data_IF_063881281997
#
_entry.id   IF_063881281997
#
_cell.length_a   1.000
_cell.length_b   1.000
_cell.length_c   1.000
_cell.angle_alpha   90.00
_cell.angle_beta   90.00
_cell.angle_gamma   90.00
#
_symmetry.space_group_name_H-M   'P 1'
#
loop_
_entity.id
_entity.type
_entity.pdbx_description
1 polymer ?
#
# COMPACT_ATOMS: atom_id res chain seq x y z
N UNK A 1 32.93 -3.36 -8.46
CA UNK A 1 31.63 -4.03 -9.09
C UNK A 1 31.50 -5.67 -7.75
N UNK A 2 32.35 -6.41 -8.20
CA UNK A 2 33.24 -7.10 -6.53
C UNK A 2 32.65 -6.66 -5.41
N UNK A 3 33.71 -5.34 -5.22
CA UNK A 3 33.15 -5.03 -3.72
C UNK A 3 31.99 -4.57 -3.55
N UNK A 4 30.79 -4.34 -4.28
CA UNK A 4 29.65 -3.68 -4.51
C UNK A 4 28.67 -5.06 -3.94
N UNK A 5 28.84 -5.92 -4.80
CA UNK A 5 28.43 -7.51 -4.60
C UNK A 5 28.83 -8.15 -3.17
N UNK A 6 30.17 -8.08 -2.71
CA UNK A 6 30.51 -8.13 -1.59
C UNK A 6 29.30 -7.71 -0.42
N UNK A 7 29.92 -6.24 -0.54
CA UNK A 7 29.06 -5.65 0.24
C UNK A 7 27.23 -5.50 0.68
N UNK A 8 26.49 -5.89 -0.78
CA UNK A 8 25.12 -5.92 -0.16
C UNK A 8 25.08 -7.70 0.30
N UNK A 9 26.00 -8.58 -0.31
CA UNK A 9 25.90 -10.31 0.72
C UNK A 9 26.08 -10.29 1.93
N UNK A 10 26.79 -9.44 2.38
CA UNK A 10 27.57 -9.52 3.74
C UNK A 10 27.22 -8.51 4.44
N UNK A 11 26.87 -7.23 4.27
CA UNK A 11 26.76 -6.00 4.99
C UNK A 11 25.47 -5.04 4.33
N UNK A 12 24.44 -5.43 3.40
CA UNK A 12 22.98 -5.38 3.02
C UNK A 12 23.34 -3.90 1.77
N UNK A 13 22.77 -3.11 1.50
CA UNK A 13 22.17 -2.09 0.57
C UNK A 13 22.87 -0.95 0.91
N UNK A 14 22.92 -0.81 2.47
CA UNK A 14 22.87 0.65 2.89
C UNK A 14 24.60 1.01 3.05
N UNK A 15 24.91 0.03 3.55
CA UNK A 15 26.19 -0.27 3.58
C UNK A 15 27.09 -0.92 1.50
N UNK A 16 26.19 -0.65 1.14
CA UNK A 16 27.22 -1.05 -0.43
C UNK A 16 26.84 0.09 -1.33
N UNK A 17 26.00 1.13 -1.09
CA UNK A 17 25.56 2.44 -1.58
C UNK A 17 26.41 3.37 -2.18
N UNK A 18 27.80 3.83 -1.39
CA UNK A 18 29.25 4.22 -2.17
C UNK A 18 29.87 3.65 -2.92
N UNK A 19 29.73 2.31 -3.14
CA UNK A 19 30.29 1.57 -3.85
C UNK A 19 29.30 1.40 -5.51
N UNK A 20 27.94 1.28 -4.82
CA UNK A 20 26.96 1.41 -6.23
C UNK A 20 27.32 2.92 -7.10
N UNK A 21 27.78 3.83 -6.33
CA UNK A 21 27.45 4.81 -6.62
C UNK A 21 28.60 5.22 -7.75
N UNK A 22 30.36 4.43 -7.58
CA UNK A 22 31.20 4.73 -8.53
C UNK A 22 30.82 3.80 -9.71
N UNK A 23 29.69 2.60 -9.82
CA UNK A 23 29.10 1.78 -10.78
C UNK A 23 28.58 3.25 -11.95
N UNK A 24 28.72 2.26 -13.21
CA UNK A 24 28.14 2.81 -14.50
C UNK A 24 26.55 3.76 -13.98
N UNK A 25 26.13 4.46 -14.86
CA UNK A 25 24.68 4.93 -14.63
C UNK A 25 24.16 3.68 -15.72
N UNK A 26 22.87 3.73 -15.54
CA UNK A 26 21.79 2.60 -15.99
C UNK A 26 22.22 3.06 -17.93
N UNK A 27 22.08 3.86 -18.36
CA UNK A 27 22.51 4.01 -19.81
C UNK A 27 24.22 3.53 -20.72
N UNK A 28 24.74 3.37 -19.55
CA UNK A 28 26.15 3.42 -19.77
C UNK A 28 26.99 2.17 -19.17
N UNK A 29 25.75 0.97 -18.74
CA UNK A 29 26.81 -0.22 -18.43
C UNK A 29 26.71 -1.22 -19.71
N UNK A 30 28.22 -1.54 -18.97
CA UNK A 30 29.02 -2.23 -20.67
C UNK A 30 28.46 -3.91 -20.25
N UNK A 31 27.99 -3.99 -21.53
CA UNK A 31 27.38 -5.39 -21.37
C UNK A 31 28.25 -6.87 -20.36
N UNK A 32 29.46 -6.64 -20.40
CA UNK A 32 30.60 -7.46 -19.94
C UNK A 32 30.20 -7.15 -18.43
N UNK A 33 29.95 -5.96 -17.74
CA UNK A 33 29.54 -5.67 -16.07
C UNK A 33 28.65 -6.99 -15.67
N UNK A 34 27.58 -6.97 -16.59
CA UNK A 34 26.41 -7.73 -16.30
C UNK A 34 26.93 -9.22 -16.40
N UNK A 35 27.58 -9.40 -17.51
CA UNK A 35 28.36 -11.22 -17.82
C UNK A 35 29.01 -11.69 -16.10
N UNK A 36 29.96 -10.25 -15.92
CA UNK A 36 30.78 -10.84 -14.71
C UNK A 36 29.77 -11.19 -13.48
N UNK A 37 28.70 -10.62 -13.69
CA UNK A 37 27.92 -11.03 -12.08
C UNK A 37 27.66 -12.82 -11.77
N UNK A 38 27.94 -13.67 -11.01
CA UNK A 38 27.70 -15.03 -10.89
C UNK A 38 26.09 -15.14 -11.06
N UNK A 39 25.43 -15.98 -11.64
CA UNK A 39 23.90 -16.37 -11.67
C UNK A 39 23.41 -16.52 -10.26
N UNK A 40 24.07 -17.32 -9.55
CA UNK A 40 24.12 -17.17 -7.84
C UNK A 40 23.43 -16.30 -6.97
N UNK A 41 24.34 -15.24 -7.52
CA UNK A 41 24.67 -14.01 -6.76
C UNK A 41 23.26 -13.00 -7.35
N UNK A 42 23.03 -13.28 -8.74
CA UNK A 42 22.11 -12.20 -8.80
C UNK A 42 20.64 -12.54 -8.64
N UNK A 43 20.13 -13.78 -8.05
CA UNK A 43 18.95 -13.47 -7.47
C UNK A 43 18.84 -12.71 -6.21
N UNK A 44 20.24 -13.28 -5.26
CA UNK A 44 19.94 -12.26 -3.74
C UNK A 44 20.21 -11.22 -4.20
N UNK A 45 21.24 -10.34 -5.10
CA UNK A 45 20.96 -9.01 -5.07
C UNK A 45 20.05 -8.53 -5.43
N UNK A 46 19.33 -9.30 -6.66
CA UNK A 46 17.85 -8.65 -7.25
C UNK A 46 16.54 -8.65 -5.76
N UNK A 47 16.92 -9.43 -5.25
CA UNK A 47 15.83 -9.74 -4.15
C UNK A 47 16.21 -8.59 -3.01
N UNK A 48 17.62 -7.92 -2.90
CA UNK A 48 17.75 -7.10 -1.90
C UNK A 48 17.36 -6.10 -2.76
N UNK A 49 17.49 -5.53 -3.19
CA UNK A 49 16.93 -4.18 -3.84
C UNK A 49 15.30 -3.93 -4.07
N UNK A 50 14.88 -5.38 -4.58
CA UNK A 50 13.51 -5.30 -4.98
C UNK A 50 13.13 -4.76 -3.23
N UNK A 51 13.27 -4.45 -2.24
CA UNK A 51 12.69 -4.24 -1.26
C UNK A 51 12.74 -2.60 -1.21
N UNK A 52 13.26 -2.06 -1.52
CA UNK A 52 13.07 -0.43 -2.05
C UNK A 52 12.03 -0.26 -2.60
N UNK A 53 11.10 -1.15 -3.33
CA UNK A 53 9.65 -1.40 -4.30
C UNK A 53 8.48 -1.43 -3.40
N UNK A 54 8.58 -2.50 -2.23
CA UNK A 54 8.05 -3.20 -1.33
C UNK A 54 7.05 -1.96 -0.59
N UNK A 55 7.13 -0.52 -1.05
CA UNK A 55 6.83 0.64 -0.91
C UNK A 55 4.83 1.30 -1.29
N UNK A 56 4.39 0.17 -1.72
CA UNK A 56 2.97 0.67 -1.54
C UNK A 56 2.45 0.38 -0.17
N UNK A 57 3.01 0.38 0.65
CA UNK A 57 2.75 0.47 2.12
C UNK A 57 3.15 1.59 3.27
N UNK A 58 3.61 2.63 2.22
CA UNK A 58 4.46 3.58 3.32
C UNK A 58 3.47 4.95 3.09
N UNK A 59 3.71 5.88 4.32
CA UNK A 59 3.84 7.06 4.39
C UNK A 59 4.60 7.72 3.66
N UNK A 60 5.84 7.03 3.54
CA UNK A 60 6.94 7.81 2.63
C UNK A 60 7.60 6.14 1.76
N UNK A 61 7.85 6.86 0.89
CA UNK A 61 9.10 5.88 0.19
C UNK A 61 10.12 6.81 -0.01
N UNK A 62 11.10 5.70 -0.09
CA UNK A 62 12.40 6.84 -0.43
C UNK A 62 13.14 6.65 -1.31
N UNK A 63 12.72 7.54 -2.17
CA UNK A 63 13.37 7.67 -3.81
C UNK A 63 14.88 7.61 -3.85
N UNK A 64 15.69 7.54 -3.02
CA UNK A 64 17.23 7.41 -3.42
C UNK A 64 17.14 6.11 -3.20
N UNK A 65 16.51 4.89 -2.44
CA UNK A 65 16.67 3.47 -2.09
C UNK A 65 15.99 3.00 -3.26
N UNK A 66 15.22 3.91 -4.18
CA UNK A 66 14.61 3.35 -5.52
C UNK A 66 15.51 3.74 -6.93
N UNK A 67 15.86 4.63 -6.70
CA UNK A 67 17.13 5.11 -7.75
C UNK A 67 18.38 3.96 -8.01
N UNK A 68 18.78 3.50 -6.57
CA UNK A 68 19.78 2.61 -6.46
C UNK A 68 19.54 1.46 -6.84
N UNK A 69 17.89 0.50 -6.56
CA UNK A 69 17.67 -0.43 -6.95
C UNK A 69 17.08 -0.59 -8.28
N UNK A 70 17.09 0.53 -9.11
CA UNK A 70 16.50 0.62 -10.52
C UNK A 70 18.15 0.91 -11.36
N UNK A 71 19.45 1.43 -10.59
CA UNK A 71 20.55 1.15 -10.73
C UNK A 71 21.20 -0.10 -10.77
N UNK A 72 20.70 -0.81 -9.92
CA UNK A 72 21.39 -2.45 -9.53
C UNK A 72 20.39 -3.24 -10.26
N UNK A 73 19.58 -3.24 -10.92
CA UNK A 73 18.53 -4.01 -11.87
C UNK A 73 19.16 -3.72 -12.90
N UNK A 74 19.60 -2.63 -13.44
CA UNK A 74 20.21 -2.28 -14.67
C UNK A 74 21.47 -2.60 -15.14
N UNK A 75 22.18 -2.82 -13.93
CA UNK A 75 23.80 -4.08 -13.68
C UNK A 75 23.18 -5.53 -13.59
N UNK A 76 22.22 -5.54 -12.97
CA UNK A 76 21.75 -7.12 -13.25
C UNK A 76 21.70 -7.62 -14.15
N UNK A 77 21.45 -7.03 -14.93
CA UNK A 77 20.17 -7.38 -16.39
C UNK A 77 19.20 -7.59 -16.18
N UNK A 78 18.34 -6.98 -14.97
CA UNK A 78 16.73 -7.80 -14.96
C UNK A 78 16.11 -7.07 -15.81
N UNK A 79 14.96 -7.88 -16.29
CA UNK A 79 14.10 -7.94 -17.20
C UNK A 79 13.01 -6.39 -16.90
N UNK A 80 13.08 -5.37 -18.16
CA UNK A 80 12.05 -3.83 -18.01
C UNK A 80 10.70 -4.20 -17.00
N UNK A 81 10.28 -5.29 -17.64
CA UNK A 81 9.02 -5.82 -17.24
C UNK A 81 8.82 -6.37 -15.49
N UNK A 82 10.21 -6.92 -15.38
CA UNK A 82 10.46 -7.32 -13.65
C UNK A 82 10.57 -6.12 -12.93
N UNK A 83 11.55 -4.95 -13.75
CA UNK A 83 12.12 -3.61 -12.98
C UNK A 83 10.66 -2.81 -12.73
N UNK A 84 9.85 -3.06 -14.13
CA UNK A 84 8.42 -1.85 -13.84
C UNK A 84 6.96 -3.26 -12.70
N UNK A 85 7.17 -3.72 -12.72
CA UNK A 85 6.86 -4.23 -11.96
C UNK A 85 7.18 -4.05 -10.54
N UNK A 86 8.68 -4.17 -10.34
CA UNK A 86 8.68 -4.16 -8.59
C UNK A 86 8.81 -2.58 -8.79
N UNK A 87 9.02 -1.51 -9.48
CA UNK A 87 9.13 -0.18 -9.14
C UNK A 87 8.22 0.95 -9.46
N UNK A 88 7.66 0.38 -10.24
CA UNK A 88 6.13 1.91 -10.53
C UNK A 88 5.59 2.21 -10.10
N UNK A 89 4.80 1.66 -9.25
CA UNK A 89 4.37 1.78 -8.11
C UNK A 89 4.85 2.34 -6.36
N UNK A 90 6.41 2.32 -6.73
CA UNK A 90 7.00 3.08 -5.79
C UNK A 90 7.09 4.95 -6.13
N UNK A 91 7.34 4.61 -7.35
CA UNK A 91 7.28 5.92 -8.05
C UNK A 91 6.34 6.68 -7.53
N UNK A 92 5.12 6.02 -8.34
CA UNK A 92 3.82 6.76 -8.32
C UNK A 92 3.88 7.59 -6.36
N UNK A 93 3.89 6.43 -5.75
CA UNK A 93 4.13 6.78 -4.26
C UNK A 93 4.61 7.81 -3.86
N UNK A 94 5.61 8.15 -4.35
CA UNK A 94 6.70 9.10 -4.04
C UNK A 94 6.32 10.62 -4.58
N UNK A 95 5.29 10.09 -5.91
CA UNK A 95 5.09 11.76 -6.56
C UNK A 95 5.46 11.69 -8.02
N UNK A 96 6.84 10.78 -8.08
CA UNK A 96 7.32 10.90 -9.66
C UNK A 96 6.66 10.03 -10.96
N UNK A 97 5.13 10.73 -11.08
CA UNK A 97 3.83 10.28 -11.77
C UNK A 97 4.89 9.84 -13.38
N UNK A 98 5.41 10.93 -13.64
CA UNK A 98 6.13 10.66 -15.30
C UNK A 98 6.82 9.40 -14.96
N UNK A 99 7.91 9.01 -14.24
CA UNK A 99 8.72 8.01 -14.16
C UNK A 99 7.98 6.78 -14.24
N UNK A 100 7.02 6.81 -13.09
CA UNK A 100 5.98 5.76 -13.15
C UNK A 100 5.50 5.11 -13.89
N UNK A 101 5.10 6.29 -14.87
CA UNK A 101 4.19 5.49 -16.21
C UNK A 101 5.24 5.39 -16.97
N UNK A 102 6.30 6.14 -17.36
CA UNK A 102 7.17 5.22 -17.98
C UNK A 102 8.00 4.04 -18.21
N UNK A 103 8.06 4.06 -17.12
CA UNK A 103 8.60 2.61 -16.68
C UNK A 103 7.53 1.40 -16.83
N UNK A 104 6.09 2.06 -16.27
CA UNK A 104 5.03 0.87 -16.88
C UNK A 104 5.16 0.63 -18.19
N UNK A 105 4.94 1.49 -19.04
CA UNK A 105 4.73 1.01 -20.83
C UNK A 105 5.90 0.67 -20.78
N UNK A 106 7.29 0.69 -21.28
CA UNK A 106 8.63 0.18 -21.30
C UNK A 106 8.23 -1.49 -20.77
N UNK A 107 7.96 -1.26 -19.39
CA UNK A 107 8.22 -3.05 -19.00
C UNK A 107 6.74 -4.03 -19.70
N UNK A 108 5.83 -3.22 -20.03
CA UNK A 108 5.06 -4.20 -21.00
C UNK A 108 4.85 -3.86 -22.32
N UNK A 109 6.50 -3.42 -22.78
CA UNK A 109 6.56 -3.83 -24.05
C UNK A 109 7.13 -5.16 -24.36
N UNK A 110 6.37 -6.14 -24.37
CA UNK A 110 6.81 -7.42 -24.69
C UNK A 110 6.52 -7.74 -26.11
N UNK A 111 7.83 -8.48 -26.93
CA UNK A 111 7.57 -8.76 -28.23
C UNK A 111 6.55 -9.85 -28.96
N UNK A 112 6.36 -11.06 -27.18
CA UNK A 112 5.60 -12.23 -28.23
C UNK A 112 4.74 -12.34 -26.52
N UNK A 113 3.91 -12.01 -26.50
CA UNK A 113 2.61 -12.50 -25.51
C UNK A 113 2.12 -13.60 -25.46
N UNK A 114 1.90 -14.71 -26.42
CA UNK A 114 1.55 -15.45 -26.63
C UNK A 114 2.26 -17.03 -26.07
N UNK A 115 3.72 -16.29 -26.06
CA UNK A 115 4.85 -17.58 -25.73
C UNK A 115 5.42 -17.19 -24.53
N UNK A 116 4.93 -16.32 -23.61
CA UNK A 116 5.22 -15.81 -22.81
C UNK A 116 4.93 -16.86 -21.30
N UNK A 117 6.14 -17.02 -20.48
CA UNK A 117 6.35 -18.20 -19.12
C UNK A 117 4.50 -17.33 -18.53
N UNK A 118 4.30 -18.71 -17.62
CA UNK A 118 2.88 -17.97 -16.69
C UNK A 118 4.22 -16.93 -15.42
N UNK A 119 4.82 -16.91 -15.12
CA UNK A 119 5.81 -16.23 -14.28
C UNK A 119 5.78 -14.10 -14.89
N UNK A 120 6.07 -14.46 -16.37
CA UNK A 120 6.11 -13.49 -17.39
C UNK A 120 4.54 -12.62 -17.19
N UNK A 121 3.36 -13.59 -17.50
CA UNK A 121 2.52 -13.25 -17.91
C UNK A 121 1.81 -12.53 -16.40
N UNK A 122 1.75 -13.52 -15.24
CA UNK A 122 1.40 -12.69 -14.13
C UNK A 122 2.19 -11.38 -13.43
N UNK A 123 3.69 -11.11 -13.68
CA UNK A 123 3.84 -10.15 -13.84
C UNK A 123 3.26 -8.82 -14.84
N UNK A 124 2.79 -9.23 -15.78
CA UNK A 124 2.67 -8.49 -16.98
C UNK A 124 0.96 -8.10 -16.12
N UNK A 125 0.51 -8.57 -15.56
CA UNK A 125 -0.89 -8.77 -15.07
C UNK A 125 -1.02 -8.10 -14.06
N UNK A 126 0.10 -7.99 -13.16
CA UNK A 126 -0.23 -7.47 -11.86
C UNK A 126 0.63 -5.58 -12.20
N UNK A 127 1.60 -5.55 -13.06
CA UNK A 127 1.75 -4.42 -13.58
C UNK A 127 0.59 -3.77 -14.43
N UNK A 128 -0.19 -4.37 -15.43
CA UNK A 128 -1.20 -3.53 -15.51
C UNK A 128 -2.56 -3.27 -14.45
N UNK A 129 -2.56 -4.22 -13.83
CA UNK A 129 -3.24 -3.92 -12.40
C UNK A 129 -2.65 -2.35 -11.83
N UNK A 130 -1.41 -2.60 -11.23
CA UNK A 130 -0.86 -1.22 -10.68
C UNK A 130 -1.42 -0.61 -11.26
N UNK A 131 -0.98 0.07 -12.91
CA UNK A 131 -1.19 0.74 -13.55
C UNK A 131 -2.32 1.71 -13.85
N UNK A 132 -3.59 0.27 -14.04
CA UNK A 132 -4.88 1.07 -14.06
C UNK A 132 -5.04 1.30 -12.28
N UNK A 133 -4.44 1.08 -11.10
CA UNK A 133 -4.89 2.04 -10.10
C UNK A 133 -3.74 3.00 -9.63
N UNK A 134 -2.83 3.14 -10.49
CA UNK A 134 -2.08 4.83 -10.94
C UNK A 134 -2.85 5.86 -11.49
N UNK A 135 -3.41 5.23 -12.76
CA UNK A 135 -4.00 5.84 -13.82
C UNK A 135 -5.50 5.86 -14.15
N UNK A 136 -6.20 6.70 -14.98
CA UNK A 136 -7.08 6.31 -15.67
C UNK A 136 -6.99 5.98 -16.97
N UNK A 137 -7.62 4.91 -17.81
CA UNK A 137 -7.41 4.42 -19.08
C UNK A 137 -7.95 5.45 -19.60
N UNK A 138 -9.39 6.44 -19.48
CA UNK A 138 -9.62 7.28 -20.28
C UNK A 138 -8.93 8.33 -20.42
N UNK A 139 -7.77 8.86 -19.63
CA UNK A 139 -6.90 9.90 -19.33
C UNK A 139 -5.31 9.76 -20.20
N UNK A 140 -5.18 8.56 -20.01
CA UNK A 140 -3.67 7.30 -20.31
C UNK A 140 -3.83 6.94 -21.46
N UNK A 141 -3.77 7.58 -22.68
CA UNK A 141 -3.71 6.61 -23.92
C UNK A 141 -3.15 5.24 -23.82
N UNK A 142 -1.77 5.58 -23.36
CA UNK A 142 -0.74 4.74 -23.73
C UNK A 142 -1.42 3.39 -22.63
N UNK A 143 -2.26 3.56 -21.10
CA UNK A 143 -2.29 2.74 -20.75
C UNK A 143 -3.72 1.99 -21.13
N UNK A 144 -4.45 2.66 -21.84
CA UNK A 144 -5.80 2.32 -22.44
C UNK A 144 -5.44 1.27 -23.80
N UNK A 145 -3.87 1.69 -24.32
CA UNK A 145 -3.82 0.94 -25.36
C UNK A 145 -2.99 -0.36 -25.37
N UNK A 146 -2.37 -0.35 -24.38
CA UNK A 146 -1.74 -1.46 -23.14
C UNK A 146 -2.67 -2.30 -23.33
N UNK A 147 -3.65 -2.16 -22.38
CA UNK A 147 -4.72 -3.09 -21.70
C UNK A 147 -5.48 -3.73 -23.02
N UNK A 148 -5.86 -2.90 -23.93
CA UNK A 148 -6.13 -3.60 -25.17
C UNK A 148 -5.39 -4.57 -26.17
N UNK A 149 -3.82 -4.10 -26.08
CA UNK A 149 -3.15 -4.77 -26.64
C UNK A 149 -3.10 -6.36 -26.28
N UNK A 150 -2.88 -6.20 -24.78
CA UNK A 150 -2.35 -7.36 -23.62
C UNK A 150 -3.74 -8.66 -23.82
N UNK A 151 -4.80 -8.03 -23.61
CA UNK A 151 -6.11 -8.30 -24.03
C UNK A 151 -6.30 -9.58 -25.35
N UNK A 152 -6.00 -8.39 -26.20
CA UNK A 152 -6.54 -9.01 -28.06
C UNK A 152 -5.35 -10.38 -27.84
N UNK A 153 -3.75 -10.02 -27.08
CA UNK A 153 -3.20 -11.22 -27.34
C UNK A 153 -3.02 -12.58 -26.66
N UNK A 154 -3.79 -12.52 -25.79
CA UNK A 154 -4.71 -13.55 -24.71
C UNK A 154 -6.14 -13.17 -24.28
N UNK A 155 -6.81 -13.95 -25.47
CA UNK A 155 -8.36 -13.81 -25.77
C UNK A 155 -8.81 -14.83 -24.82
N UNK A 156 -8.17 -15.45 -24.27
CA UNK A 156 -8.37 -17.24 -23.85
C UNK A 156 -8.29 -17.20 -22.11
N UNK A 157 -7.58 -15.56 -21.57
CA UNK A 157 -6.97 -15.97 -20.20
C UNK A 157 -7.81 -15.16 -19.45
N UNK A 158 -8.72 -15.75 -18.90
CA UNK A 158 -9.98 -15.11 -17.62
C UNK A 158 -9.33 -13.87 -16.82
N UNK A 159 -8.03 -14.27 -16.60
CA UNK A 159 -7.47 -12.89 -15.86
C UNK A 159 -7.34 -11.53 -16.08
N UNK A 160 -6.66 -11.84 -17.42
CA UNK A 160 -6.59 -10.24 -18.42
C UNK A 160 -8.21 -10.08 -18.55
N UNK A 161 -9.00 -10.67 -19.15
CA UNK A 161 -10.51 -10.28 -19.32
C UNK A 161 -11.00 -9.96 -18.24
N UNK A 162 -10.60 -10.81 -16.95
CA UNK A 162 -11.27 -9.98 -15.93
C UNK A 162 -11.02 -8.37 -15.45
N UNK A 163 -9.36 -8.08 -15.48
CA UNK A 163 -9.25 -7.07 -15.65
C UNK A 163 -9.65 -6.26 -16.40
N UNK A 164 -9.45 -6.30 -17.45
CA UNK A 164 -9.97 -5.42 -18.18
C UNK A 164 -11.46 -4.63 -17.95
N UNK A 165 -12.76 -5.74 -17.91
CA UNK A 165 -14.14 -5.78 -16.98
C UNK A 165 -13.85 -4.54 -16.09
N UNK A 166 -13.32 -5.04 -14.49
CA UNK A 166 -13.15 -3.68 -13.85
C UNK A 166 -12.14 -2.38 -14.16
N UNK A 167 -11.71 -2.32 -15.31
CA UNK A 167 -11.19 -1.34 -15.64
C UNK A 167 -12.36 -0.38 -16.67
N UNK A 168 -13.43 -1.30 -17.47
CA UNK A 168 -14.67 -0.81 -18.06
C UNK A 168 -14.98 -0.26 -17.14
N UNK A 169 -15.44 -1.05 -15.98
CA UNK A 169 -16.70 -0.91 -14.86
C UNK A 169 -16.72 0.43 -14.02
N UNK A 170 -15.15 0.86 -13.57
CA UNK A 170 -14.86 1.69 -13.29
C UNK A 170 -14.64 2.95 -14.21
N UNK A 171 -14.42 3.26 -15.61
CA UNK A 171 -15.19 4.17 -16.66
C UNK A 171 -16.30 4.52 -16.71
N UNK A 172 -17.37 3.52 -16.38
CA UNK A 172 -18.26 3.54 -16.62
C UNK A 172 -19.29 4.09 -15.32
N UNK A 173 -18.51 3.54 -13.97
CA UNK A 173 -18.91 4.18 -12.93
C UNK A 173 -18.44 5.84 -12.72
N UNK A 174 -16.92 6.24 -12.97
CA UNK A 174 -16.65 7.41 -12.59
C UNK A 174 -17.53 8.55 -13.63
N UNK A 175 -17.55 8.32 -15.10
CA UNK A 175 -18.77 8.53 -15.81
C UNK A 175 -20.37 8.54 -15.58
N UNK A 176 -20.42 8.11 -13.60
CA UNK A 176 -22.02 8.09 -13.08
C UNK A 176 -22.69 7.61 -13.74
N UNK A 177 -22.33 6.09 -14.94
CA UNK A 177 -22.90 5.12 -15.34
C UNK A 177 -22.76 4.07 -14.70
N UNK A 178 -23.44 3.67 -13.62
CA UNK A 178 -22.89 2.94 -12.17
C UNK A 178 -24.09 1.76 -12.80
N UNK A 179 -25.37 1.51 -13.16
CA UNK A 179 -26.09 0.92 -13.93
C UNK A 179 -25.45 0.08 -14.99
N UNK A 180 -24.49 0.71 -15.80
CA UNK A 180 -23.76 -0.13 -16.97
C UNK A 180 -22.30 -0.61 -15.83
N UNK A 181 -21.99 -0.37 -14.81
CA UNK A 181 -21.00 -0.94 -14.80
C UNK A 181 -20.84 -2.05 -14.04
N UNK A 182 -22.08 -2.31 -13.05
CA UNK A 182 -22.56 -3.10 -12.73
C UNK A 182 -22.69 -4.92 -13.51
N UNK A 183 -23.13 -4.81 -14.93
CA UNK A 183 -23.39 -6.35 -15.37
C UNK A 183 -21.89 -6.18 -15.50
N UNK A 184 -20.74 -5.59 -16.07
CA UNK A 184 -19.23 -5.90 -16.13
C UNK A 184 -18.61 -6.95 -15.13
N UNK A 185 -19.06 -6.08 -13.94
CA UNK A 185 -18.33 -6.69 -12.55
C UNK A 185 -19.35 -8.11 -12.29
N UNK A 186 -20.72 -8.62 -12.50
CA UNK A 186 -21.04 -9.67 -12.49
C UNK A 186 -20.96 -10.65 -13.54
N UNK A 187 -20.73 -10.54 -14.36
CA UNK A 187 -19.92 -11.15 -15.52
C UNK A 187 -18.67 -11.89 -14.86
N UNK A 188 -17.57 -11.38 -14.41
CA UNK A 188 -16.28 -11.58 -13.96
C UNK A 188 -16.99 -12.79 -13.00
N UNK A 189 -17.97 -13.12 -12.43
CA UNK A 189 -18.33 -14.17 -11.67
C UNK A 189 -18.27 -15.61 -12.45
N UNK A 190 -18.59 -15.44 -13.74
CA UNK A 190 -19.06 -16.37 -14.24
C UNK A 190 -17.39 -17.07 -15.16
N UNK A 191 -16.39 -15.96 -14.82
CA UNK A 191 -15.02 -16.58 -15.29
C UNK A 191 -14.33 -17.61 -14.15
N UNK A 192 -13.87 -18.75 -14.89
CA UNK A 192 -13.26 -19.48 -14.42
C UNK A 192 -11.52 -19.20 -14.07
N UNK A 193 -10.39 -20.18 -13.52
CA UNK A 193 -9.29 -19.79 -13.46
C UNK A 193 -8.61 -17.94 -12.86
N UNK A 194 -9.93 -17.00 -12.48
CA UNK A 194 -9.32 -15.65 -12.50
C UNK A 194 -7.92 -15.74 -11.65
N UNK A 195 -7.25 -14.62 -11.45
CA UNK A 195 -6.45 -15.05 -10.38
C UNK A 195 -7.03 -14.08 -8.91
N UNK A 196 -6.84 -14.64 -8.38
CA UNK A 196 -7.43 -14.30 -6.65
C UNK A 196 -7.59 -12.83 -6.49
N UNK A 197 -6.44 -12.55 -6.09
CA UNK A 197 -6.67 -10.83 -6.49
C UNK A 197 -7.28 -10.23 -7.32
N UNK A 198 -7.31 -10.73 -8.18
CA UNK A 198 -8.57 -9.95 -9.49
C UNK A 198 -10.14 -10.09 -8.61
N UNK A 199 -9.78 -11.35 -8.51
CA UNK A 199 -11.63 -11.40 -7.61
C UNK A 199 -11.70 -10.66 -6.75
N UNK A 200 -10.62 -10.18 -5.81
CA UNK A 200 -11.12 -9.26 -4.59
C UNK A 200 -11.15 -7.76 -5.09
N UNK A 201 -10.72 -7.78 -6.02
CA UNK A 201 -10.46 -6.33 -6.87
C UNK A 201 -12.23 -6.16 -7.86
N UNK A 202 -12.50 -6.84 -8.07
CA UNK A 202 -14.03 -7.19 -9.03
C UNK A 202 -14.58 -6.49 -7.66
N UNK A 203 -14.48 -7.46 -6.81
CA UNK A 203 -15.81 -7.40 -5.70
C UNK A 203 -15.57 -5.92 -4.82
N UNK A 204 -13.96 -5.28 -4.48
CA UNK A 204 -14.08 -4.17 -4.00
C UNK A 204 -15.11 -3.23 -4.90
N UNK A 205 -14.76 -2.98 -6.07
CA UNK A 205 -15.12 -2.39 -7.20
C UNK A 205 -16.90 -2.22 -7.36
N UNK A 206 -17.27 -3.44 -7.33
CA UNK A 206 -19.00 -3.99 -7.31
C UNK A 206 -19.49 -3.42 -5.77
N UNK A 207 -19.00 -3.42 -4.79
CA UNK A 207 -19.41 -3.01 -3.52
C UNK A 207 -19.63 -1.40 -3.91
N UNK A 208 -18.33 -0.75 -4.44
CA UNK A 208 -18.53 0.67 -4.33
C UNK A 208 -19.74 1.06 -5.29
N UNK A 209 -19.76 0.44 -6.35
CA UNK A 209 -20.70 0.81 -7.16
C UNK A 209 -22.24 0.06 -6.74
N UNK A 210 -22.48 -0.69 -5.99
CA UNK A 210 -23.49 -1.18 -5.44
C UNK A 210 -23.85 0.01 -4.05
N UNK A 211 -22.73 0.42 -3.39
CA UNK A 211 -23.31 1.52 -2.44
C UNK A 211 -23.68 2.89 -2.93
N UNK A 212 -23.01 3.04 -4.08
CA UNK A 212 -23.33 4.73 -4.88
C UNK A 212 -24.63 4.58 -5.62
N UNK A 213 -25.30 2.95 -5.55
CA UNK A 213 -26.45 2.76 -5.94
C UNK A 213 -27.61 2.96 -5.15
N UNK A 214 -27.02 2.89 -3.55
CA UNK A 214 -27.75 2.94 -2.63
C UNK A 214 -28.37 1.47 -1.79
N UNK A 215 -27.42 0.58 -2.98
CA UNK A 215 -27.77 -0.88 -2.29
C UNK A 215 -26.71 -1.52 -1.38
N UNK A 216 -26.84 -1.29 -0.32
CA UNK A 216 -26.02 -1.29 1.12
C UNK A 216 -26.22 -2.91 1.27
N UNK A 217 -26.72 -3.23 1.05
CA UNK A 217 -26.90 -5.08 1.98
C UNK A 217 -26.02 -5.79 0.73
N UNK A 218 -25.83 -5.43 -0.43
CA UNK A 218 -25.18 -6.23 -1.61
C UNK A 218 -24.07 -5.46 -1.46
N UNK A 219 -23.79 -4.18 -1.31
CA UNK A 219 -22.55 -3.87 -1.45
C UNK A 219 -21.71 -4.55 -0.36
N UNK A 220 -22.81 -4.68 0.71
CA UNK A 220 -21.90 -5.46 2.15
C UNK A 220 -21.40 -6.46 1.92
N UNK A 221 -22.53 -7.45 1.28
CA UNK A 221 -22.36 -8.72 1.08
C UNK A 221 -20.75 -9.11 -0.19
N UNK A 222 -21.16 -8.32 -0.82
CA UNK A 222 -19.91 -8.05 -2.22
C UNK A 222 -18.67 -8.14 -1.38
N UNK A 223 -18.27 -7.11 -0.60
CA UNK A 223 -17.21 -6.73 0.21
C UNK A 223 -16.45 -8.09 1.32
N UNK A 224 -17.86 -8.46 1.96
CA UNK A 224 -17.55 -9.63 2.08
C UNK A 224 -17.20 -11.06 1.95
N UNK A 225 -17.76 -11.12 0.45
CA UNK A 225 -17.05 -12.15 -0.27
C UNK A 225 -15.43 -11.62 -0.90
N UNK A 226 -14.81 -10.37 -0.97
CA UNK A 226 -14.07 -10.25 -1.63
C UNK A 226 -13.15 -10.66 -0.24
N UNK A 227 -13.45 -10.27 1.12
CA UNK A 227 -12.47 -10.24 2.13
C UNK A 227 -12.60 -12.15 2.34
N UNK A 228 -13.17 -12.82 2.28
CA UNK A 228 -13.40 -14.40 2.05
C UNK A 228 -12.21 -14.72 0.96
N UNK A 229 -12.43 -14.11 -0.09
CA UNK A 229 -11.75 -14.81 -1.27
C UNK A 229 -10.23 -14.66 -1.13
N UNK A 230 -10.43 -13.27 -0.45
CA UNK A 230 -8.58 -13.17 -0.38
C UNK A 230 -8.12 -13.95 0.94
N UNK A 231 -8.70 -14.11 2.05
CA UNK A 231 -8.31 -14.71 3.02
C UNK A 231 -7.52 -16.16 2.36
N UNK A 232 -8.43 -16.98 1.61
CA UNK A 232 -7.89 -18.32 0.85
C UNK A 232 -7.07 -18.50 -0.05
N UNK A 233 -6.62 -16.85 -0.62
CA UNK A 233 -5.33 -16.76 -1.08
C UNK A 233 -3.86 -17.14 -0.35
N UNK A 234 -3.15 -17.95 -1.04
CA UNK A 234 -1.91 -17.97 -0.58
C UNK A 234 -0.71 -17.06 -0.58
N UNK A 235 -0.94 -16.09 -1.18
CA UNK A 235 0.20 -14.36 -1.82
C UNK A 235 -1.16 -14.11 -1.63
N UNK A 236 -0.18 -13.01 -0.19
CA UNK A 236 -0.78 -11.52 0.08
C UNK A 236 -0.12 -10.83 -0.86
N UNK A 237 -0.58 -10.34 -2.23
CA UNK A 237 0.01 -9.03 -2.70
C UNK A 237 -0.66 -7.69 -1.93
N UNK A 238 0.21 -7.06 -1.90
CA UNK A 238 -0.06 -5.39 -1.31
C UNK A 238 -1.02 -5.02 -1.67
N UNK A 239 -1.60 -4.97 -2.85
CA UNK A 239 -2.78 -4.75 -3.51
C UNK A 239 -4.38 -4.83 -2.86
N UNK A 240 -4.06 -6.28 -2.98
CA UNK A 240 -5.11 -7.53 -2.36
C UNK A 240 -5.25 -6.85 -0.64
N UNK A 241 -4.40 -6.45 0.23
CA UNK A 241 -4.30 -6.51 1.11
C UNK A 241 -4.52 -5.05 1.32
N UNK A 242 -5.17 -4.02 0.52
CA UNK A 242 -5.39 -2.65 0.52
C UNK A 242 -6.91 -3.03 0.49
N UNK A 243 -7.17 -4.14 -0.53
CA UNK A 243 -8.59 -3.79 -0.92
C UNK A 243 -9.61 -4.41 -0.06
N UNK A 244 -8.69 -5.36 0.70
CA UNK A 244 -9.13 -5.90 2.05
C UNK A 244 -9.06 -4.64 3.49
N UNK A 245 -8.25 -4.11 3.68
CA UNK A 245 -8.06 -2.60 4.61
C UNK A 245 -9.88 -1.86 3.98
N UNK A 246 -9.94 -1.68 2.59
CA UNK A 246 -11.25 -1.01 2.27
C UNK A 246 -12.21 -1.37 2.91
N UNK A 247 -12.38 -2.94 2.60
CA UNK A 247 -13.65 -3.65 2.83
C UNK A 247 -13.92 -4.11 3.97
N UNK A 248 -12.95 -4.28 5.23
CA UNK A 248 -12.86 -4.29 6.34
C UNK A 248 -13.49 -2.99 6.71
N UNK A 249 -12.97 -1.73 6.94
CA UNK A 249 -13.56 -0.49 7.21
C UNK A 249 -15.06 -0.51 6.64
N UNK A 250 -15.49 -0.86 5.11
CA UNK A 250 -16.82 -0.70 4.60
C UNK A 250 -18.01 -1.79 5.41
N UNK A 251 -17.29 -2.63 6.02
CA UNK A 251 -18.06 -4.01 6.40
C UNK A 251 -17.76 -4.02 7.91
N UNK A 252 -17.42 -3.05 8.60
CA UNK A 252 -17.27 -3.05 10.12
C UNK A 252 -16.55 -4.09 10.89
N UNK A 253 -15.91 -5.17 10.03
CA UNK A 253 -15.18 -6.26 10.31
C UNK A 253 -13.76 -6.69 10.97
N UNK A 254 -13.37 -5.30 11.63
CA UNK A 254 -12.33 -5.51 12.40
C UNK A 254 -12.36 -5.95 13.43
N UNK A 255 -11.45 -6.55 14.23
CA UNK A 255 -11.15 -7.04 14.87
C UNK A 255 -9.29 -7.04 15.32
N UNK A 256 -9.29 -7.57 16.55
CA UNK A 256 -7.40 -8.12 16.90
C UNK A 256 -6.67 -8.82 15.71
N UNK A 257 -7.59 -10.26 15.64
CA UNK A 257 -6.89 -11.17 14.38
C UNK A 257 -6.87 -10.60 12.90
N UNK A 258 -7.76 -9.80 12.57
CA UNK A 258 -8.21 -9.33 11.07
C UNK A 258 -6.95 -8.12 11.20
N UNK A 259 -6.42 -7.17 12.70
CA UNK A 259 -5.55 -6.36 12.72
C UNK A 259 -4.18 -7.16 12.13
N UNK A 260 -4.02 -7.95 13.02
CA UNK A 260 -3.13 -8.99 12.77
C UNK A 260 -2.61 -9.74 11.23
N UNK A 261 -3.71 -10.01 10.64
CA UNK A 261 -3.82 -10.64 9.31
C UNK A 261 -3.51 -9.61 7.93
N UNK A 262 -4.35 -8.73 8.41
CA UNK A 262 -4.07 -7.44 7.25
C UNK A 262 -2.60 -6.36 7.57
N UNK A 263 -2.83 -5.68 8.66
CA UNK A 263 -2.05 -4.49 8.67
C UNK A 263 -0.72 -4.96 9.15
N UNK A 264 -0.54 -6.15 10.12
CA UNK A 264 1.11 -6.43 10.69
C UNK A 264 1.63 -6.73 9.16
N UNK A 265 0.51 -7.21 8.76
CA UNK A 265 1.30 -8.40 6.92
C UNK A 265 2.09 -7.31 6.25
N UNK A 266 1.23 -6.41 5.75
CA UNK A 266 1.04 -4.80 5.03
C UNK A 266 2.76 -3.70 5.96
N UNK A 267 2.56 -3.75 7.28
CA UNK A 267 3.65 -2.86 7.59
C UNK A 267 4.59 -3.81 7.86
N UNK A 268 5.27 -4.95 7.73
CA UNK A 268 6.44 -5.56 7.49
C UNK A 268 6.70 -6.21 6.31
N UNK A 269 6.13 -5.67 5.59
CA UNK A 269 6.46 -6.03 3.86
C UNK A 269 7.55 -4.69 3.41
N UNK A 270 9.04 -5.03 3.18
CA UNK A 270 10.05 -4.29 2.74
C UNK A 270 10.94 -4.58 3.92
N UNK A 271 10.47 -5.13 5.22
CA UNK A 271 11.82 -5.13 6.52
C UNK A 271 11.80 -7.13 5.94
N UNK A 272 13.28 -7.59 6.52
CA UNK A 272 13.54 -9.06 6.89
C UNK A 272 14.10 -8.95 8.30
N UNK A 273 13.99 -10.16 8.70
CA UNK A 273 14.40 -10.91 9.64
C UNK A 273 13.90 -10.63 11.20
N UNK A 274 14.52 -9.69 12.06
CA UNK A 274 14.32 -9.52 13.24
C UNK A 274 13.83 -8.29 12.90
N UNK A 275 14.00 -7.04 12.12
CA UNK A 275 13.80 -5.65 11.58
C UNK A 275 12.12 -5.86 11.54
N UNK A 276 11.33 -6.93 10.68
CA UNK A 276 9.97 -6.94 10.31
C UNK A 276 9.81 -7.88 11.97
N UNK A 277 10.12 -8.77 12.24
CA UNK A 277 9.36 -9.13 13.64
C UNK A 277 9.71 -8.05 14.83
N UNK A 278 10.33 -7.35 14.92
CA UNK A 278 10.14 -5.96 15.84
C UNK A 278 9.53 -5.17 15.61
N UNK A 279 9.19 -4.72 13.99
CA UNK A 279 8.21 -3.77 13.74
C UNK A 279 6.40 -4.47 13.49
N UNK A 280 6.42 -5.47 13.60
CA UNK A 280 5.29 -6.29 13.53
C UNK A 280 4.95 -6.68 15.27
N UNK A 281 6.06 -6.89 15.97
CA UNK A 281 5.82 -6.84 17.33
C UNK A 281 5.44 -5.44 18.10
N UNK A 282 5.80 -4.23 17.57
CA UNK A 282 5.13 -2.94 18.25
C UNK A 282 3.86 -2.35 17.92
N UNK A 283 3.40 -3.19 16.52
CA UNK A 283 2.27 -2.64 16.90
C UNK A 283 1.24 -3.78 16.95
N UNK A 284 1.39 -5.09 16.99
CA UNK A 284 0.79 -6.27 17.86
C UNK A 284 0.59 -5.43 19.47
N UNK A 285 1.27 -4.98 19.99
CA UNK A 285 1.38 -4.78 20.89
C UNK A 285 0.56 -3.56 21.11
N UNK A 286 1.24 -2.51 20.56
CA UNK A 286 -0.23 -1.31 20.42
C UNK A 286 -1.44 -1.66 19.81
N UNK A 287 -1.76 -2.20 19.48
CA UNK A 287 -3.29 -2.90 18.93
C UNK A 287 -3.23 -3.83 20.01
N UNK A 288 -3.22 -4.43 20.88
CA UNK A 288 -3.52 -5.25 21.63
C UNK A 288 -3.79 -4.72 23.26
N UNK A 289 -3.08 -3.70 23.40
CA UNK A 289 -2.85 -2.92 24.70
C UNK A 289 -4.28 -1.67 24.85
N UNK A 290 -4.74 -1.58 24.41
CA UNK A 290 -6.01 -0.76 23.70
C UNK A 290 -7.06 -1.09 22.38
N UNK A 291 -8.37 -1.03 23.11
CA UNK A 291 -9.57 -1.49 22.29
C UNK A 291 -9.96 -0.50 21.90
N UNK A 292 -9.36 1.15 21.47
CA UNK A 292 -9.95 1.66 20.73
C UNK A 292 -9.58 2.13 19.72
N UNK A 293 -8.47 0.70 19.30
CA UNK A 293 -7.96 0.85 17.77
C UNK A 293 -9.14 0.48 16.96
N UNK A 294 -9.56 -0.79 17.73
CA UNK A 294 -10.42 -1.98 16.78
C UNK A 294 -11.71 -0.65 16.67
N UNK A 295 -11.81 -0.49 17.49
CA UNK A 295 -13.37 0.64 17.32
C UNK A 295 -13.03 1.72 16.85
N UNK A 296 -12.02 2.02 16.30
CA UNK A 296 -11.62 3.11 15.53
C UNK A 296 -11.35 2.85 13.98
N UNK A 297 -10.74 1.80 14.03
CA UNK A 297 -10.65 1.27 12.48
C UNK A 297 -12.16 0.93 11.65
N UNK A 298 -13.57 0.75 12.75
CA UNK A 298 -14.50 0.76 12.56
C UNK A 298 -15.62 1.97 12.51
N UNK A 299 -14.85 2.54 13.53
CA UNK A 299 -15.30 3.85 13.06
C UNK A 299 -15.39 4.67 11.93
N UNK A 300 -14.25 4.18 11.48
CA UNK A 300 -13.50 5.10 9.77
C UNK A 300 -14.54 5.41 8.78
N UNK A 301 -15.88 4.96 8.41
CA UNK A 301 -16.99 5.03 7.31
C UNK A 301 -18.16 5.35 8.34
N UNK A 302 -18.28 5.95 9.77
CA UNK A 302 -19.20 6.44 10.59
C UNK A 302 -19.77 7.28 9.41
N UNK A 303 -18.76 8.46 8.90
CA UNK A 303 -19.01 9.59 8.42
C UNK A 303 -19.61 9.39 6.96
N UNK A 304 -19.58 10.82 6.67
CA UNK A 304 -19.96 11.02 4.44
C UNK A 304 -18.64 10.49 4.29
N UNK A 305 -17.77 11.30 5.09
CA UNK A 305 -16.15 11.33 3.92
C UNK A 305 -15.27 10.25 4.16
N UNK A 306 -15.46 8.88 5.28
CA UNK A 306 -14.82 7.46 5.24
C UNK A 306 -15.68 6.67 4.56
N UNK A 307 -16.89 7.16 3.90
CA UNK A 307 -17.86 6.16 3.02
C UNK A 307 -17.48 6.80 1.49
N UNK A 308 -17.08 8.33 1.26
CA UNK A 308 -16.61 8.85 0.09
C UNK A 308 -14.76 8.45 -0.60
N UNK A 309 -14.58 7.86 0.95
CA UNK A 309 -13.25 7.48 0.74
C UNK A 309 -12.75 5.68 -0.21
N UNK A 310 -13.93 4.97 0.39
CA UNK A 310 -13.89 3.97 -0.10
C UNK A 310 -14.17 3.66 -1.46
N UNK A 311 -15.12 5.06 -1.90
CA UNK A 311 -15.19 5.26 -3.27
C UNK A 311 -14.24 5.42 -4.53
N UNK A 312 -13.84 6.67 -3.81
CA UNK A 312 -12.60 7.11 -4.30
C UNK A 312 -11.20 6.34 -4.18
N UNK A 313 -10.65 5.09 -3.37
CA UNK A 313 -10.19 4.45 -3.48
C UNK A 313 -10.38 3.36 -4.71
N UNK A 314 -11.68 2.75 -4.34
CA UNK A 314 -12.19 1.55 -5.37
C UNK A 314 -11.87 2.33 -7.35
N UNK A 315 -12.82 3.29 -7.05
CA UNK A 315 -12.79 4.14 -8.79
C UNK A 315 -11.55 5.08 -8.77
N UNK A 316 -10.47 4.67 -7.92
CA UNK A 316 -9.39 5.24 -8.50
C UNK A 316 -9.69 7.08 -8.61
N UNK A 317 -10.66 7.84 -7.72
CA UNK A 317 -11.24 9.11 -8.25
C UNK A 317 -9.84 10.26 -7.64
N UNK A 318 -8.76 9.43 -7.14
CA UNK A 318 -7.54 10.23 -6.16
C UNK A 318 -6.05 9.50 -6.67
N UNK A 319 -5.26 9.96 -6.52
CA UNK A 319 -4.29 9.35 -6.60
C UNK A 319 -3.80 8.47 -5.06
N UNK A 320 -3.30 7.44 -5.44
CA UNK A 320 -3.50 6.24 -4.46
C UNK A 320 -2.63 6.77 -3.29
N UNK A 321 -1.81 7.36 -3.32
CA UNK A 321 -0.80 8.24 -2.63
C UNK A 321 -1.33 8.88 -1.90
N UNK A 322 -2.40 9.56 -2.00
CA UNK A 322 -2.81 10.86 -1.71
C UNK A 322 -4.08 9.86 -0.58
N UNK A 323 -4.94 8.90 -1.43
CA UNK A 323 -5.25 8.19 -0.19
C UNK A 323 -5.18 7.32 1.03
N UNK A 324 -4.21 6.90 0.61
CA UNK A 324 -2.97 5.82 1.78
C UNK A 324 -2.45 7.27 2.68
N UNK A 325 -1.88 8.64 2.83
CA UNK A 325 -1.87 9.69 3.60
C UNK A 325 -2.91 10.46 4.62
N UNK A 326 -4.30 10.38 3.58
CA UNK A 326 -5.31 10.61 4.27
C UNK A 326 -5.97 9.45 4.91
N UNK A 327 -5.84 8.11 4.89
CA UNK A 327 -6.09 7.60 5.45
C UNK A 327 -5.61 7.38 6.89
N UNK A 328 -4.10 7.16 6.71
CA UNK A 328 -3.19 7.34 8.41
C UNK A 328 -3.31 8.58 9.32
N UNK A 329 -3.99 9.74 8.19
CA UNK A 329 -4.70 10.76 9.07
C UNK A 329 -6.00 10.53 9.96
N UNK A 330 -6.51 9.82 9.50
CA UNK A 330 -8.06 9.78 9.61
C UNK A 330 -8.14 9.32 10.59
N UNK A 331 -7.76 7.80 10.29
CA UNK A 331 -7.40 6.66 11.31
C UNK A 331 -6.66 7.16 12.92
N UNK A 332 -5.46 7.96 12.66
CA UNK A 332 -5.40 8.36 14.07
C UNK A 332 -6.03 9.40 14.43
N UNK A 333 -6.43 10.36 13.51
CA UNK A 333 -7.58 11.35 13.97
C UNK A 333 -8.61 10.51 14.80
N UNK A 334 -9.56 9.57 14.51
CA UNK A 334 -10.68 8.59 15.06
C UNK A 334 -9.80 7.91 16.81
N UNK A 335 -9.07 7.63 16.03
CA UNK A 335 -8.15 6.90 17.24
C UNK A 335 -7.92 7.61 18.74
N UNK A 336 -7.07 8.77 18.42
CA UNK A 336 -6.84 10.13 19.51
C UNK A 336 -7.59 10.67 19.83
N UNK A 337 -9.03 11.06 19.26
CA UNK A 337 -10.23 11.33 19.72
C UNK A 337 -10.72 10.43 20.04
N UNK A 338 -11.01 9.46 20.22
CA UNK A 338 -11.57 8.32 20.91
C UNK A 338 -10.95 7.77 21.97
N UNK A 339 -9.75 7.82 21.98
CA UNK A 339 -8.69 7.31 23.05
C UNK A 339 -8.55 8.52 24.26
N UNK A 340 -8.64 10.05 24.02
CA UNK A 340 -8.32 10.78 24.66
C UNK A 340 -9.13 12.11 25.09
N UNK A 341 -10.27 11.78 24.16
CA UNK A 341 -10.83 13.17 24.45
C UNK A 341 -12.26 12.42 24.82
N UNK A 342 -13.26 13.32 25.30
CA UNK A 342 -14.67 13.21 25.66
C UNK A 342 -15.20 13.02 24.55
N UNK A 343 -16.57 12.05 24.62
CA UNK A 343 -17.55 12.42 23.25
C UNK A 343 -18.35 13.56 23.35
N UNK A 344 -17.98 14.08 22.45
CA UNK A 344 -18.66 15.62 22.23
C UNK A 344 -17.63 17.16 22.24
N UNK A 345 -16.53 16.78 21.93
CA UNK A 345 -15.42 17.67 22.49
C UNK A 345 -16.06 19.09 21.26
N UNK A 346 -15.31 20.21 22.16
CA UNK A 346 -15.49 21.41 21.30
C UNK A 346 -14.72 21.44 19.54
N UNK A 347 -15.07 21.87 18.50
CA UNK A 347 -14.68 22.23 17.47
C UNK A 347 -13.15 22.17 17.56
N UNK A 348 -12.69 23.41 18.49
CA UNK A 348 -11.50 23.74 19.02
C UNK A 348 -10.81 22.92 19.11
N UNK A 349 -10.98 21.83 19.79
CA UNK A 349 -9.97 20.51 20.58
C UNK A 349 -10.14 20.00 19.55
N UNK A 350 -10.86 19.22 18.80
CA UNK A 350 -11.03 18.72 17.46
C UNK A 350 -10.05 19.64 16.14
N UNK A 351 -10.12 20.75 15.93
CA UNK A 351 -9.33 21.24 15.24
C UNK A 351 -7.70 20.92 15.71
N UNK A 352 -7.26 21.54 17.20
CA UNK A 352 -6.32 21.12 17.36
C UNK A 352 -5.78 19.85 17.70
N UNK A 353 -6.58 19.04 17.83
CA UNK A 353 -6.00 17.49 17.19
C UNK A 353 -5.75 17.17 15.91
N UNK A 354 -6.70 17.52 14.97
CA UNK A 354 -6.17 17.71 13.77
C UNK A 354 -4.84 17.95 13.19
N UNK A 355 -4.43 19.37 13.36
CA UNK A 355 -3.45 19.92 13.24
C UNK A 355 -1.86 19.05 14.10
N UNK A 356 -2.32 18.95 15.45
CA UNK A 356 -1.18 18.31 15.90
C UNK A 356 -0.93 16.67 14.94
N UNK A 357 -1.79 15.98 14.50
CA UNK A 357 -2.17 14.53 14.35
C UNK A 357 -1.46 15.07 12.66
N UNK A 358 -1.62 16.18 11.59
CA UNK A 358 -0.87 16.35 10.29
C UNK A 358 0.43 16.55 10.64
N UNK A 359 0.87 17.57 11.71
CA UNK A 359 2.30 18.17 11.78
C UNK A 359 2.95 16.34 12.61
N UNK A 360 2.25 15.60 13.20
CA UNK A 360 3.09 14.67 13.70
C UNK A 360 3.49 13.92 12.51
N UNK A 361 2.39 13.24 11.72
CA UNK A 361 2.40 12.89 10.40
C UNK A 361 3.35 13.24 9.44
N UNK A 362 3.53 14.45 9.29
CA UNK A 362 4.57 15.13 8.39
C UNK A 362 6.10 15.01 8.78
N UNK A 363 6.19 15.08 10.66
CA UNK A 363 7.46 15.02 11.19
C UNK A 363 7.66 13.52 11.02
N UNK A 364 7.28 12.65 11.33
CA UNK A 364 7.17 11.07 11.85
C UNK A 364 7.89 10.47 9.67
N UNK A 365 6.96 11.29 9.00
CA UNK A 365 7.11 10.85 7.22
C UNK A 365 8.76 11.40 7.12
N UNK A 366 9.27 12.24 7.80
CA UNK A 366 10.45 12.90 7.34
C UNK A 366 11.76 12.56 7.92
N UNK A 367 11.73 11.22 9.12
CA UNK A 367 12.25 10.38 9.38
C UNK A 367 12.73 9.46 8.79
N UNK A 368 14.37 9.10 8.55
CA UNK A 368 14.19 7.38 7.49
C UNK A 368 13.78 6.35 8.06
N UNK A 369 13.91 6.11 9.19
CA UNK A 369 12.84 5.15 10.41
C UNK A 369 11.62 5.28 10.50
N UNK A 370 10.92 5.84 9.69
CA UNK A 370 9.50 6.27 9.84
C UNK A 370 8.90 5.06 10.64
N UNK A 371 8.58 4.24 9.94
CA UNK A 371 8.02 2.98 10.31
C UNK A 371 8.51 2.78 12.14
N UNK A 372 9.33 2.66 12.25
CA UNK A 372 9.98 2.12 13.73
C UNK A 372 9.86 3.82 14.79
N UNK A 373 9.64 4.57 14.09
CA UNK A 373 9.19 6.45 15.09
C UNK A 373 7.42 6.03 15.49
N UNK A 374 6.75 5.62 13.84
CA UNK A 374 5.52 5.56 14.48
C UNK A 374 4.88 4.28 15.06
N UNK A 375 5.46 3.21 14.94
CA UNK A 375 5.76 1.73 16.07
C UNK A 375 6.04 2.50 17.47
N UNK A 376 7.10 2.72 17.44
CA UNK A 376 7.34 3.44 19.29
C UNK A 376 5.93 4.78 19.51
N UNK A 377 5.58 5.81 18.57
CA UNK A 377 4.57 6.22 19.14
C UNK A 377 3.04 5.97 19.54
N UNK A 378 3.16 4.69 18.70
CA UNK A 378 1.73 3.73 18.99
C UNK A 378 1.87 3.25 20.22
N UNK A 379 3.27 2.58 20.47
CA UNK A 379 3.64 1.95 21.65
C UNK A 379 3.33 2.88 22.91
N UNK A 380 3.96 4.37 22.82
CA UNK A 380 4.04 5.28 24.15
C UNK A 380 2.54 5.91 24.45
N UNK A 381 1.83 6.47 23.43
CA UNK A 381 0.38 6.08 23.37
C UNK A 381 -0.41 4.96 23.83
N UNK A 382 -0.18 3.98 23.43
CA UNK A 382 -0.93 2.75 24.06
C UNK A 382 -0.07 3.17 25.64
N UNK A 383 0.76 2.85 25.82
CA UNK A 383 1.40 3.06 27.36
C UNK A 383 0.95 4.12 28.08
N UNK A 384 0.54 5.34 28.14
CA UNK A 384 0.30 6.58 28.55
C UNK A 384 1.27 6.80 28.75
N UNK A 385 2.68 6.59 28.17
CA UNK A 385 3.63 7.01 28.46
C UNK A 385 4.67 8.13 28.14
N UNK A 386 4.74 9.50 28.15
CA UNK A 386 5.20 10.47 27.61
C UNK A 386 6.80 10.33 27.44
N UNK A 387 7.41 9.53 28.26
CA UNK A 387 8.91 9.48 28.39
C UNK A 387 9.22 8.23 27.36
N UNK A 388 8.04 7.61 26.67
CA UNK A 388 9.08 6.50 25.71
C UNK A 388 8.87 7.25 24.30
N UNK A 389 7.48 8.09 24.29
CA UNK A 389 7.93 8.88 23.16
C UNK A 389 8.93 9.56 22.68
N UNK A 390 9.58 9.99 23.78
CA UNK A 390 11.00 10.99 24.03
C UNK A 390 12.16 10.19 23.55
N UNK A 391 12.07 8.87 23.34
CA UNK A 391 12.83 7.95 23.06
C UNK A 391 12.92 7.22 21.97
N UNK A 392 11.87 7.58 21.04
CA UNK A 392 11.62 7.18 19.98
C UNK A 392 12.58 7.03 18.86
N UNK A 393 13.33 6.00 18.02
CA UNK A 393 14.78 5.34 17.10
C UNK A 393 14.63 6.47 15.98
N UNK A 394 14.04 7.43 15.86
CA UNK A 394 14.36 8.61 15.18
C UNK A 394 14.77 10.06 15.44
N UNK A 395 14.75 10.35 16.65
CA UNK A 395 15.46 11.73 17.30
C UNK A 395 14.12 12.37 17.89
N UNK A 396 14.03 13.42 18.68
CA UNK A 396 13.16 14.00 19.02
C UNK A 396 12.55 14.66 18.37
N UNK A 397 10.90 14.99 18.57
CA UNK A 397 10.10 16.11 17.69
C UNK A 397 10.59 17.49 17.91
N UNK A 398 10.33 18.10 16.91
CA UNK A 398 10.13 19.62 17.02
C UNK A 398 9.66 20.13 18.61
N UNK A 399 10.41 21.00 18.98
CA UNK A 399 9.63 21.47 20.49
C UNK A 399 8.66 21.87 20.95
N UNK A 400 7.60 22.78 19.57
CA UNK A 400 6.60 23.11 19.58
C UNK A 400 5.40 21.71 19.70
N UNK A 401 5.51 21.04 18.35
CA UNK A 401 4.90 19.21 18.08
C UNK A 401 5.29 18.95 19.50
N UNK A 402 6.14 18.34 20.35
CA UNK A 402 6.40 17.68 21.44
C UNK A 402 5.31 18.65 22.32
N UNK A 403 5.52 19.62 22.66
CA UNK A 403 4.48 20.39 23.59
C UNK A 403 2.98 19.82 23.28
N UNK A 404 2.48 20.18 22.13
CA UNK A 404 1.27 19.62 21.82
C UNK A 404 0.68 18.07 22.05
N UNK A 405 1.71 17.26 21.23
CA UNK A 405 1.74 15.96 21.65
C UNK A 405 1.49 15.46 23.33
N UNK A 406 2.14 16.45 23.99
CA UNK A 406 2.32 16.22 25.67
C UNK A 406 1.30 16.57 25.79
N UNK A 407 0.52 17.74 25.90
CA UNK A 407 -0.96 17.86 26.00
C UNK A 407 -1.97 17.07 25.44
N UNK A 408 -1.85 16.17 24.53
CA UNK A 408 -2.58 15.11 23.95
C UNK A 408 -2.74 14.20 24.81
N UNK A 409 -1.69 13.87 25.60
CA UNK A 409 -0.71 12.67 26.10
C UNK A 409 -2.13 13.18 27.38
N UNK A 410 -1.54 14.16 28.09
CA UNK A 410 -2.27 14.62 29.55
C UNK A 410 -3.64 14.22 29.34
N UNK A 411 -4.39 14.52 27.97
CA UNK A 411 -5.71 14.35 27.79
C UNK A 411 -5.95 12.62 28.23
N UNK A 412 -5.24 12.25 27.92
CA UNK A 412 -5.54 10.54 27.51
C UNK A 412 -5.32 10.07 29.06
N UNK A 413 -4.12 10.64 29.96
CA UNK A 413 -4.17 10.34 31.24
C UNK A 413 -4.93 10.34 31.93
N UNK A 414 -5.65 11.34 31.41
CA UNK A 414 -7.33 11.70 32.28
C UNK A 414 -8.27 10.58 31.84
N UNK A 415 -8.32 9.97 30.86
CA UNK A 415 -9.45 9.71 29.98
C UNK A 415 -9.66 7.96 31.04
N UNK A 416 -10.46 7.21 31.66
CA UNK A 416 -10.40 6.28 31.74
C UNK A 416 -10.59 5.16 30.83
N UNK A 417 -9.96 4.16 30.82
CA UNK A 417 -9.92 2.71 29.92
C UNK A 417 -11.07 2.47 30.07
N UNK A 418 -11.85 2.50 28.83
CA UNK A 418 -13.10 1.59 28.83
C UNK A 418 -12.78 -0.04 29.13
N UNK A 419 -13.64 -0.45 29.91
CA UNK A 419 -12.95 -1.96 29.94
C UNK A 419 -13.32 -2.35 28.44
N UNK A 420 -12.67 -3.83 28.29
CA UNK A 420 -12.96 -4.33 26.62
C UNK A 420 -14.33 -5.17 27.07
N UNK A 421 -15.44 -4.57 26.52
CA UNK A 421 -16.87 -5.16 26.35
C UNK A 421 -16.64 -6.51 25.93
N UNK A 422 -16.68 -6.98 27.19
CA UNK A 422 -17.17 -8.79 27.00
C UNK A 422 -18.39 -8.61 26.54
N UNK A 423 -19.15 -8.77 25.65
CA UNK A 423 -20.28 -9.50 24.38
C UNK A 423 -19.72 -10.20 23.25
#
# INVERSE_FOLDING_TARGET
>A
YQLWRAAVLQQGTTAARPLLDRLPAPGSIPPELTRAIPSADRGKLAKAYARASLGLNFLRVNTAEMDEAMKACAILGIPALETAYQLAGGYHMAGADSMARELANRGLTFPSRQTATPDILGRALGLLDQWGRMDHPESVPELRDRLAEWTRALPQDASFTALTLINQARIHARAGRLEAALPLLESIHALKEVEPRLVTHAMLVEGAVLNALGRQEEARAAWLSGIRSASESATQNPLQLYDRIMMHHATRTWDAGVCDEVINRILGKGKDGLARLTLQGMFLRAFASDPAYVGSLNAFCADPEGRAFIEDYALVRRPARELFRHWFSRMLEHFILASSLPPGCSPEDRARVRQTISQTLAWISSTEDWMEVMGGFFLAWSSRAPGQMLQAPGGQPPPDLLEKMRWLLDQRSQTPLTPAGGQ
#
